data_IF_916793684031
#
_entry.id   IF_916793684031
#
_cell.length_a   1.000
_cell.length_b   1.000
_cell.length_c   1.000
_cell.angle_alpha   90.00
_cell.angle_beta   90.00
_cell.angle_gamma   90.00
#
_symmetry.space_group_name_H-M   'P 1'
#
loop_
_entity.id
_entity.type
_entity.pdbx_description
1 polymer ?
#
# COMPACT_ATOMS: atom_id res chain seq x y z
N UNK A 1 5.98 26.67 -11.16
CA UNK A 1 4.82 25.47 -10.77
C UNK A 1 5.04 25.64 -9.28
N UNK A 2 4.07 25.52 -9.26
CA UNK A 2 3.81 25.58 -7.35
C UNK A 2 4.44 24.15 -7.09
N UNK A 3 5.69 24.01 -6.36
CA UNK A 3 5.76 22.88 -5.82
C UNK A 3 4.91 21.72 -4.90
N UNK A 4 3.89 22.65 -4.17
CA UNK A 4 2.76 21.73 -3.57
C UNK A 4 1.40 21.22 -4.82
N UNK A 5 1.64 21.63 -5.94
CA UNK A 5 0.89 21.29 -6.69
C UNK A 5 1.14 20.07 -7.30
N UNK A 6 2.60 19.97 -7.47
CA UNK A 6 3.25 18.75 -8.23
C UNK A 6 3.44 17.58 -7.19
N UNK A 7 3.55 18.03 -5.97
CA UNK A 7 3.28 16.70 -4.90
C UNK A 7 1.93 16.28 -4.54
N UNK A 8 0.73 17.36 -4.37
CA UNK A 8 -0.76 16.83 -4.59
C UNK A 8 -0.98 15.90 -5.82
N UNK A 9 -0.67 16.18 -7.45
CA UNK A 9 -0.75 15.21 -8.33
C UNK A 9 0.04 13.69 -8.25
N UNK A 10 0.92 13.67 -7.88
CA UNK A 10 1.64 12.88 -7.39
C UNK A 10 1.67 12.01 -6.23
N UNK A 11 0.86 11.96 -5.46
CA UNK A 11 0.16 11.49 -4.09
C UNK A 11 -1.48 10.73 -4.91
N UNK A 12 -1.78 11.60 -5.41
CA UNK A 12 -3.41 11.19 -6.17
C UNK A 12 -2.92 9.81 -7.08
N UNK A 13 -1.78 9.89 -7.74
CA UNK A 13 -1.15 9.07 -8.81
C UNK A 13 -0.88 7.98 -7.98
N UNK A 14 -0.50 8.34 -6.87
CA UNK A 14 -0.10 7.34 -6.11
C UNK A 14 -0.86 6.42 -5.14
N UNK A 15 -2.40 6.84 -5.05
CA UNK A 15 -2.98 6.47 -4.36
C UNK A 15 -4.22 5.33 -5.37
N UNK A 16 -3.74 5.66 -6.47
CA UNK A 16 -4.87 5.22 -7.49
C UNK A 16 -3.80 3.89 -8.28
N UNK A 17 -2.36 3.59 -8.31
CA UNK A 17 -1.53 2.74 -8.75
C UNK A 17 -1.07 2.44 -7.27
N UNK A 18 -1.43 2.56 -6.05
CA UNK A 18 -0.19 1.85 -4.91
C UNK A 18 1.14 2.19 -4.80
N UNK A 19 1.99 3.15 -6.00
CA UNK A 19 2.99 3.36 -5.58
C UNK A 19 3.64 4.87 -6.34
N UNK A 20 4.71 5.30 -5.63
CA UNK A 20 4.97 6.27 -6.38
C UNK A 20 6.66 5.83 -6.53
N UNK A 21 7.66 6.27 -7.84
CA UNK A 21 8.72 6.83 -8.43
C UNK A 21 9.56 7.28 -7.63
N UNK A 22 10.50 6.70 -6.65
CA UNK A 22 11.68 7.90 -5.90
C UNK A 22 12.26 8.53 -6.57
N UNK A 23 12.66 8.27 -7.64
CA UNK A 23 12.85 9.76 -8.92
C UNK A 23 11.94 10.73 -8.97
N UNK A 24 10.90 10.29 -9.35
CA UNK A 24 9.89 11.29 -9.31
C UNK A 24 9.50 12.25 -8.15
N UNK A 25 9.77 11.04 -6.60
CA UNK A 25 9.21 11.73 -5.58
C UNK A 25 10.47 13.05 -5.31
N UNK A 26 11.67 12.26 -5.37
CA UNK A 26 12.94 13.06 -4.78
C UNK A 26 13.05 14.80 -6.86
N UNK A 27 12.55 14.60 -7.16
CA UNK A 27 12.50 15.79 -8.49
C UNK A 27 11.43 16.77 -7.62
N UNK A 28 10.17 16.29 -7.50
CA UNK A 28 9.57 16.81 -6.44
C UNK A 28 9.42 17.64 -5.06
N UNK A 29 10.45 16.90 -4.61
CA UNK A 29 10.86 17.48 -3.50
C UNK A 29 12.03 18.33 -3.33
N UNK A 30 12.56 18.65 -4.29
CA UNK A 30 14.10 19.27 -4.67
C UNK A 30 13.47 20.57 -3.85
N UNK A 31 14.14 21.23 -3.07
CA UNK A 31 13.98 22.30 -2.29
C UNK A 31 13.61 22.30 -0.92
N UNK A 32 13.23 21.35 -0.64
CA UNK A 32 12.26 20.81 1.08
C UNK A 32 13.22 20.52 1.33
N UNK A 33 13.30 20.59 2.94
CA UNK A 33 14.59 20.56 3.75
C UNK A 33 14.26 18.95 4.41
N UNK A 34 15.76 18.60 4.67
CA UNK A 34 15.60 16.94 4.95
C UNK A 34 14.34 16.96 6.11
N UNK A 35 14.14 17.36 6.82
CA UNK A 35 12.37 17.55 8.05
C UNK A 35 11.59 17.22 7.19
N UNK A 36 10.98 17.86 6.15
CA UNK A 36 9.95 17.94 5.49
C UNK A 36 9.90 16.59 4.81
N UNK A 37 11.21 16.47 3.51
CA UNK A 37 11.15 15.29 2.96
C UNK A 37 10.63 14.07 4.28
N UNK A 38 11.41 13.78 5.07
CA UNK A 38 10.99 12.40 6.02
C UNK A 38 9.40 12.65 6.61
N UNK A 39 8.94 13.76 6.43
CA UNK A 39 7.51 14.03 7.18
C UNK A 39 6.72 13.60 5.83
N UNK A 40 7.22 13.66 4.70
CA UNK A 40 5.93 13.43 3.01
C UNK A 40 6.14 12.15 3.58
N UNK A 41 7.64 11.52 3.60
CA UNK A 41 8.03 10.00 3.24
C UNK A 41 7.11 9.72 3.86
N UNK A 42 7.50 9.41 5.03
CA UNK A 42 6.45 9.02 6.02
C UNK A 42 4.81 8.81 6.09
N UNK A 43 4.54 10.48 5.69
CA UNK A 43 2.76 10.23 5.85
C UNK A 43 2.53 9.79 4.33
N UNK A 44 3.13 9.22 3.35
CA UNK A 44 3.04 8.67 2.11
C UNK A 44 3.12 7.14 2.89
N UNK A 45 3.75 6.67 3.47
CA UNK A 45 3.70 5.03 4.20
C UNK A 45 2.44 5.06 4.87
N UNK A 46 1.81 5.88 6.06
CA UNK A 46 0.69 5.92 6.33
C UNK A 46 -0.68 6.17 5.91
N UNK A 47 -0.32 6.30 4.33
CA UNK A 47 -1.49 6.10 3.36
C UNK A 47 -1.42 5.12 2.52
N UNK A 48 -0.70 4.28 3.08
CA UNK A 48 -0.76 2.71 2.23
C UNK A 48 -0.01 3.13 0.88
N UNK A 49 1.05 4.09 0.21
CA UNK A 49 1.63 4.56 -1.04
C UNK A 49 3.16 3.98 -1.01
N UNK A 50 3.22 2.91 -1.38
CA UNK A 50 4.86 2.77 -1.43
C UNK A 50 5.69 3.20 -2.24
N UNK A 51 7.00 3.64 -1.84
CA UNK A 51 8.11 4.48 -2.64
C UNK A 51 8.88 3.37 -3.16
N UNK A 52 9.19 3.62 -4.47
CA UNK A 52 9.64 2.25 -4.89
C UNK A 52 10.59 2.89 -5.79
N UNK A 53 12.37 2.40 -6.23
CA UNK A 53 13.16 2.70 -7.15
C UNK A 53 12.45 1.96 -8.54
N UNK A 54 11.55 1.14 -8.59
CA UNK A 54 11.39 0.24 -9.42
C UNK A 54 9.79 0.11 -10.11
N UNK A 55 8.82 0.10 -10.97
CA UNK A 55 7.15 -0.54 -10.90
C UNK A 55 7.18 -1.98 -10.27
N UNK A 56 8.68 -2.90 -10.76
CA UNK A 56 8.85 -4.06 -10.40
C UNK A 56 8.74 -4.65 -9.00
N UNK A 57 9.19 -3.41 -7.92
CA UNK A 57 9.44 -3.81 -6.97
C UNK A 57 8.01 -3.33 -6.15
N UNK A 58 6.85 -3.40 -6.59
CA UNK A 58 5.71 -2.57 -6.34
C UNK A 58 5.00 -4.16 -5.29
N UNK A 59 4.75 -4.22 -4.25
CA UNK A 59 4.28 -5.47 -4.18
C UNK A 59 2.75 -4.69 -3.70
N UNK A 60 1.64 -5.42 -4.63
CA UNK A 60 0.44 -5.38 -4.20
C UNK A 60 -0.57 -5.77 -2.60
N UNK A 61 0.44 -6.48 -1.76
CA UNK A 61 0.16 -7.22 -0.84
C UNK A 61 1.06 -6.55 0.20
N UNK A 62 1.89 -5.34 0.47
CA UNK A 62 2.64 -5.50 1.55
C UNK A 62 1.75 -4.69 2.70
N UNK A 63 0.73 -3.63 2.42
CA UNK A 63 -0.43 -3.54 3.11
C UNK A 63 -1.49 -4.37 3.70
N UNK A 64 -1.65 -5.41 2.96
CA UNK A 64 -2.57 -6.40 3.42
C UNK A 64 -2.67 -6.90 4.55
N UNK A 65 -3.58 -6.78 5.55
CA UNK A 65 -3.83 -7.63 6.83
C UNK A 65 -3.37 -9.08 7.10
N UNK A 66 -3.31 -9.47 7.91
CA UNK A 66 -3.33 -11.03 8.25
C UNK A 66 -5.12 -11.52 8.33
N UNK A 67 -6.36 -10.76 8.52
CA UNK A 67 -7.08 -10.92 7.91
C UNK A 67 -7.66 -10.79 6.45
N UNK A 68 -7.76 -10.11 6.14
CA UNK A 68 -7.55 -9.97 4.17
C UNK A 68 -6.93 -11.15 3.72
N UNK A 69 -5.76 -11.26 4.15
CA UNK A 69 -4.90 -12.96 3.63
C UNK A 69 -5.52 -13.81 3.78
N UNK A 70 -6.03 -14.00 5.20
CA UNK A 70 -7.17 -15.33 5.41
C UNK A 70 -7.97 -14.75 4.27
N UNK A 71 -8.81 -14.16 4.20
CA UNK A 71 -9.89 -14.37 3.19
C UNK A 71 -9.63 -14.10 1.58
N UNK A 72 -8.41 -13.56 1.27
CA UNK A 72 -7.93 -14.16 -0.05
C UNK A 72 -7.84 -15.88 0.14
N UNK A 73 -7.10 -16.06 0.62
CA UNK A 73 -6.39 -17.79 0.58
C UNK A 73 -7.80 -18.80 1.09
N UNK A 74 -8.82 -18.21 1.72
CA UNK A 74 -10.42 -18.59 1.50
C UNK A 74 -11.15 -18.54 0.66
N UNK A 75 -10.92 -17.37 -0.13
CA UNK A 75 -11.72 -17.47 -1.75
C UNK A 75 -11.55 -18.31 -2.87
N UNK A 76 -9.76 -18.71 -2.42
CA UNK A 76 -9.00 -19.69 -3.54
C UNK A 76 -9.56 -20.97 -2.81
N UNK A 77 -9.91 -21.60 -1.94
CA UNK A 77 -10.24 -22.44 -1.46
C UNK A 77 -10.72 -23.37 -2.26
N UNK A 78 -11.01 -24.87 -3.13
CA UNK A 78 -11.88 -25.84 -3.17
C UNK A 78 -13.14 -26.80 -2.28
N UNK A 79 -13.10 -26.00 -1.08
CA UNK A 79 -13.35 -26.46 -0.02
C UNK A 79 -13.29 -27.82 0.28
N UNK A 80 -12.55 -28.59 -0.05
CA UNK A 80 -11.71 -29.69 0.38
C UNK A 80 -10.30 -30.11 0.98
N UNK A 81 -9.90 -28.90 1.61
CA UNK A 81 -8.81 -28.78 2.80
C UNK A 81 -9.30 -27.56 3.43
N UNK A 82 -9.05 -27.91 4.64
CA UNK A 82 -9.83 -27.37 5.73
C UNK A 82 -8.85 -26.11 6.33
N UNK A 83 -8.12 -26.08 5.74
CA UNK A 83 -6.72 -24.58 5.73
C UNK A 83 -7.93 -22.94 5.85
N UNK A 84 -7.34 -22.62 6.93
CA UNK A 84 -8.61 -21.36 6.81
C UNK A 84 -10.15 -21.50 6.56
N UNK A 85 -10.69 -22.39 6.77
CA UNK A 85 -12.08 -22.71 7.29
C UNK A 85 -12.18 -22.97 8.14
N UNK A 86 -13.56 -21.54 8.95
CA UNK A 86 -13.90 -21.00 10.17
C UNK A 86 -14.92 -22.43 10.32
N UNK A 87 -14.94 -23.31 11.49
CA UNK A 87 -15.56 -24.40 11.47
C UNK A 87 -17.13 -23.90 11.48
N UNK A 88 -17.82 -24.44 11.49
CA UNK A 88 -19.68 -24.30 11.46
C UNK A 88 -19.35 -24.31 12.82
N UNK A 89 -20.17 -22.87 13.36
CA UNK A 89 -20.65 -23.09 14.36
C UNK A 89 -21.42 -23.94 14.86
N UNK A 90 -20.97 -24.44 16.01
CA UNK A 90 -22.16 -25.45 16.58
C UNK A 90 -22.41 -25.23 17.53
N UNK A 91 -23.72 -24.00 16.78
CA UNK A 91 -24.46 -23.30 17.68
C UNK A 91 -25.45 -25.13 17.88
N UNK A 92 -25.10 -25.53 18.86
CA UNK A 92 -25.50 -26.27 19.79
C UNK A 92 -26.42 -25.76 20.78
N UNK A 93 -27.94 -26.31 20.24
CA UNK A 93 -29.36 -25.95 20.84
C UNK A 93 -29.07 -26.07 21.94
#
# INVERSE_FOLDING_TARGET
MNNQEGIKKLIRQGKEIGYILKETLNKSLRGLSMVDRQYIIETLEGMEIQIVDSPKEYDEYKYLSGEEAIKILQSLSDGNHEAFVKPPDEDNE
#
